data_IF_844367009634
#
_entry.id   IF_844367009634
#
_cell.length_a   1.000
_cell.length_b   1.000
_cell.length_c   1.000
_cell.angle_alpha   90.00
_cell.angle_beta   90.00
_cell.angle_gamma   90.00
#
_symmetry.space_group_name_H-M   'P 1'
#
loop_
_entity.id
_entity.type
_entity.pdbx_description
1 polymer ?
#
# COMPACT_ATOMS: atom_id res chain seq x y z
N UNK A 1 -73.02 12.69 -23.39
CA UNK A 1 -71.96 13.75 -23.90
C UNK A 1 -70.35 12.72 -23.68
N UNK A 2 -69.67 13.01 -25.10
CA UNK A 2 -68.81 12.50 -24.88
C UNK A 2 -67.62 12.93 -24.26
N UNK A 3 -66.57 12.49 -23.38
CA UNK A 3 -65.81 12.94 -22.29
C UNK A 3 -64.35 13.79 -22.99
N UNK A 4 -64.35 13.36 -24.00
CA UNK A 4 -62.66 13.55 -25.22
C UNK A 4 -63.63 13.63 -26.67
N UNK A 5 -63.40 14.75 -27.17
CA UNK A 5 -63.87 14.82 -28.78
C UNK A 5 -62.74 13.94 -29.68
N UNK A 6 -61.35 14.11 -29.73
CA UNK A 6 -60.13 13.31 -29.78
C UNK A 6 -59.90 11.97 -28.76
N UNK A 7 -59.63 10.80 -29.64
CA UNK A 7 -59.71 9.98 -28.80
C UNK A 7 -58.15 9.64 -29.14
N UNK A 8 -57.65 9.71 -30.63
CA UNK A 8 -56.19 9.78 -31.19
C UNK A 8 -55.36 10.09 -30.51
N UNK A 9 -54.60 9.73 -29.10
CA UNK A 9 -53.32 10.08 -28.62
C UNK A 9 -52.39 10.29 -29.20
N UNK A 10 -51.68 9.29 -30.51
CA UNK A 10 -50.55 9.48 -31.05
C UNK A 10 -50.81 10.54 -31.98
N UNK A 11 -51.54 10.88 -32.85
CA UNK A 11 -52.03 12.44 -33.40
C UNK A 11 -51.70 13.19 -32.48
N UNK A 12 -52.43 13.46 -31.20
CA UNK A 12 -52.22 14.43 -30.30
C UNK A 12 -50.47 14.67 -30.04
N UNK A 13 -50.13 13.99 -29.21
CA UNK A 13 -48.69 13.60 -28.60
C UNK A 13 -47.72 14.45 -29.65
N UNK A 14 -47.88 14.23 -30.81
CA UNK A 14 -46.74 14.26 -32.01
C UNK A 14 -47.22 15.78 -32.83
N UNK A 15 -48.22 16.28 -31.97
CA UNK A 15 -48.40 17.62 -32.60
C UNK A 15 -47.32 18.70 -32.96
N UNK A 16 -47.21 19.68 -33.50
CA UNK A 16 -46.22 20.77 -33.48
C UNK A 16 -46.81 21.83 -32.41
N UNK A 17 -47.62 21.91 -32.11
CA UNK A 17 -47.76 22.97 -30.99
C UNK A 17 -47.30 22.16 -29.61
N UNK A 18 -47.36 20.74 -29.56
CA UNK A 18 -46.87 20.13 -28.19
C UNK A 18 -45.46 20.23 -28.16
N UNK A 19 -45.10 19.61 -29.24
CA UNK A 19 -43.62 19.24 -29.30
C UNK A 19 -43.07 20.47 -29.74
N UNK A 20 -43.35 21.78 -29.77
CA UNK A 20 -42.15 23.12 -29.84
C UNK A 20 -42.24 23.54 -28.49
N UNK A 21 -43.29 22.89 -27.53
CA UNK A 21 -43.36 23.62 -25.97
C UNK A 21 -42.47 22.15 -25.08
N UNK A 22 -42.04 21.11 -25.60
CA UNK A 22 -41.59 20.45 -24.77
C UNK A 22 -40.08 20.53 -25.10
N UNK A 23 -39.20 20.31 -23.79
CA UNK A 23 -37.95 19.68 -23.86
C UNK A 23 -37.34 18.38 -24.35
N UNK A 24 -36.24 18.20 -24.54
CA UNK A 24 -34.93 17.36 -25.34
C UNK A 24 -35.62 16.13 -24.18
N UNK A 25 -35.25 14.64 -24.65
CA UNK A 25 -35.96 13.87 -23.84
C UNK A 25 -34.87 13.20 -23.33
N UNK A 26 -34.89 13.36 -21.74
CA UNK A 26 -33.57 12.86 -20.85
C UNK A 26 -33.11 11.24 -21.05
N UNK A 27 -33.29 10.63 -21.86
CA UNK A 27 -33.21 9.48 -22.02
C UNK A 27 -31.52 8.50 -21.33
N UNK A 28 -31.30 9.09 -20.70
CA UNK A 28 -29.82 8.75 -20.37
C UNK A 28 -30.43 8.32 -19.08
N UNK A 29 -29.65 6.66 -19.16
CA UNK A 29 -29.82 6.05 -17.97
C UNK A 29 -28.60 5.84 -17.19
N UNK A 30 -28.62 6.45 -15.54
CA UNK A 30 -27.83 6.55 -14.75
C UNK A 30 -27.64 5.29 -14.04
N UNK A 31 -26.79 4.22 -14.29
CA UNK A 31 -26.17 3.14 -13.37
C UNK A 31 -25.45 3.16 -12.14
N UNK A 32 -25.80 2.46 -11.41
CA UNK A 32 -24.80 2.66 -10.39
C UNK A 32 -23.37 2.44 -10.12
N UNK A 33 -22.44 3.24 -10.23
CA UNK A 33 -21.18 3.35 -9.88
C UNK A 33 -20.53 2.50 -9.44
N UNK A 34 -19.79 1.69 -8.91
CA UNK A 34 -19.13 1.18 -8.48
C UNK A 34 -17.71 2.03 -7.41
N UNK A 35 -17.43 2.18 -6.46
CA UNK A 35 -16.38 2.82 -5.54
C UNK A 35 -15.25 2.57 -5.61
N UNK A 36 -14.66 2.46 -6.02
CA UNK A 36 -12.97 2.02 -6.08
C UNK A 36 -12.43 2.88 -4.72
N UNK A 37 -11.53 1.82 -4.16
CA UNK A 37 -10.91 2.58 -3.23
C UNK A 37 -9.51 2.94 -3.90
N UNK A 38 -9.30 4.82 -3.37
CA UNK A 38 -7.76 5.46 -4.09
C UNK A 38 -6.57 4.85 -3.81
N UNK A 39 -6.60 4.42 -2.28
CA UNK A 39 -5.56 4.31 -1.29
C UNK A 39 -4.96 2.74 -2.22
N UNK A 40 -5.84 1.89 -2.89
CA UNK A 40 -5.56 1.04 -3.63
C UNK A 40 -5.01 0.81 -5.22
N UNK A 41 -6.31 1.85 -5.75
CA UNK A 41 -6.48 1.98 -7.35
C UNK A 41 -5.79 3.42 -7.85
N UNK A 42 -4.71 3.51 -8.07
CA UNK A 42 -3.48 5.21 -8.52
C UNK A 42 -5.05 6.10 -9.39
N UNK A 43 -5.60 5.36 -10.90
CA UNK A 43 -6.09 6.13 -11.65
C UNK A 43 -7.08 7.02 -10.72
N UNK A 44 -8.08 6.29 -10.05
CA UNK A 44 -8.89 6.57 -8.92
C UNK A 44 -8.39 7.39 -7.92
N UNK A 45 -7.35 8.12 -7.65
CA UNK A 45 -6.87 8.45 -6.13
C UNK A 45 -6.29 9.98 -7.17
N UNK A 46 -5.57 9.61 -8.59
CA UNK A 46 -5.53 10.58 -9.53
C UNK A 46 -6.61 12.03 -10.42
N UNK A 47 -7.88 10.98 -10.55
CA UNK A 47 -8.61 11.71 -10.70
C UNK A 47 -9.35 12.70 -9.65
N UNK A 48 -9.48 12.16 -8.53
CA UNK A 48 -9.73 12.59 -7.19
C UNK A 48 -8.82 13.88 -6.97
N UNK A 49 -7.65 13.71 -7.18
CA UNK A 49 -6.31 14.53 -6.69
C UNK A 49 -5.15 14.50 -7.43
N UNK A 50 -5.22 15.08 -8.47
CA UNK A 50 -4.22 15.13 -9.84
C UNK A 50 -2.73 15.47 -8.51
N UNK A 51 -2.51 16.15 -7.47
CA UNK A 51 -1.29 16.11 -7.22
C UNK A 51 -0.88 15.27 -6.58
N UNK A 52 -1.41 13.99 -5.97
CA UNK A 52 -1.10 12.91 -5.74
C UNK A 52 0.22 11.90 -6.83
N UNK A 53 -0.08 12.44 -8.35
CA UNK A 53 1.00 12.14 -8.86
C UNK A 53 2.01 12.76 -8.81
N UNK A 54 2.25 13.69 -8.41
CA UNK A 54 3.28 14.71 -8.81
C UNK A 54 4.48 14.05 -6.55
N UNK A 55 3.46 14.01 -6.33
CA UNK A 55 4.07 13.82 -4.32
C UNK A 55 4.14 12.17 -4.77
N UNK A 56 4.12 11.11 -5.04
CA UNK A 56 4.30 10.51 -5.75
C UNK A 56 5.59 9.77 -5.93
N UNK A 57 5.73 10.72 -7.24
CA UNK A 57 6.75 10.41 -7.83
C UNK A 57 7.82 11.20 -7.17
N UNK A 58 7.62 12.42 -6.70
CA UNK A 58 8.94 13.07 -5.78
C UNK A 58 9.30 11.74 -4.71
N UNK A 59 7.94 11.42 -4.18
CA UNK A 59 8.70 10.41 -3.08
C UNK A 59 9.33 9.32 -3.61
N UNK A 60 9.49 8.62 -4.57
CA UNK A 60 9.53 7.63 -5.13
C UNK A 60 11.18 8.32 -5.45
N UNK A 61 11.64 9.47 -6.38
CA UNK A 61 12.97 10.05 -6.34
C UNK A 61 13.80 10.22 -5.03
N UNK A 62 13.12 10.76 -3.90
CA UNK A 62 13.76 10.70 -2.93
C UNK A 62 13.88 9.68 -2.13
N UNK A 63 13.49 8.55 -2.46
CA UNK A 63 13.45 7.16 -1.85
C UNK A 63 14.96 6.71 -2.34
N UNK A 64 14.55 6.54 -3.69
CA UNK A 64 15.52 5.86 -4.33
C UNK A 64 17.05 6.74 -4.56
N UNK A 65 17.49 8.14 -4.00
CA UNK A 65 18.11 8.79 -3.34
C UNK A 65 18.93 8.52 -2.44
N UNK A 66 17.87 8.28 -1.08
CA UNK A 66 18.39 8.09 0.20
C UNK A 66 18.88 6.53 0.11
N UNK A 67 18.33 5.90 -1.12
CA UNK A 67 18.67 4.28 -0.95
C UNK A 67 20.36 4.04 -1.16
N UNK A 68 20.72 5.20 -2.57
CA UNK A 68 22.11 4.68 -3.30
C UNK A 68 22.83 5.39 -1.94
N UNK A 69 22.53 6.76 -1.21
CA UNK A 69 23.77 7.46 -0.20
C UNK A 69 23.73 6.22 0.65
N UNK A 70 22.69 5.22 1.34
CA UNK A 70 23.00 4.35 2.05
C UNK A 70 23.65 3.18 1.63
N UNK A 71 23.89 2.83 0.30
CA UNK A 71 24.72 2.08 -0.24
C UNK A 71 26.15 2.42 -0.52
N UNK A 72 26.41 3.45 -0.78
CA UNK A 72 27.88 4.11 -0.69
C UNK A 72 28.24 4.79 0.63
N UNK A 73 27.43 4.81 1.84
CA UNK A 73 28.00 5.24 2.88
C UNK A 73 28.52 3.35 3.44
N UNK A 74 27.40 2.40 3.27
CA UNK A 74 27.40 0.91 3.68
C UNK A 74 29.03 0.60 2.96
N UNK A 75 29.07 0.60 1.96
CA UNK A 75 30.62 0.20 0.82
C UNK A 75 32.15 1.43 1.45
N UNK A 76 31.88 2.64 1.70
CA UNK A 76 32.92 3.34 2.40
C UNK A 76 33.04 3.10 4.04
N UNK A 77 32.21 2.34 4.56
CA UNK A 77 32.32 1.84 6.01
C UNK A 77 33.28 0.26 5.93
N UNK A 78 32.63 -0.57 4.74
CA UNK A 78 33.41 -1.62 4.51
C UNK A 78 34.50 -1.47 4.06
N UNK A 79 34.86 -0.98 3.63
CA UNK A 79 36.58 -0.23 2.37
C UNK A 79 37.16 0.41 4.14
N UNK A 80 37.01 1.14 5.01
CA UNK A 80 37.61 1.46 6.15
C UNK A 80 37.71 0.44 7.10
N UNK A 81 37.27 -0.89 7.32
CA UNK A 81 37.23 -1.76 7.72
C UNK A 81 38.48 -2.98 7.65
N UNK A 82 38.19 -2.81 5.50
CA UNK A 82 39.66 -3.38 5.11
C UNK A 82 40.57 -2.67 5.27
N UNK A 83 40.79 -1.41 5.38
CA UNK A 83 42.08 -0.66 5.56
C UNK A 83 42.89 -0.69 6.82
N UNK A 84 41.77 -1.20 7.83
CA UNK A 84 42.06 -0.89 9.43
C UNK A 84 42.80 -2.81 9.77
N UNK A 85 41.88 -3.80 8.80
CA UNK A 85 42.32 -5.14 9.16
C UNK A 85 43.44 -5.60 8.84
N UNK A 86 44.17 -5.35 7.77
CA UNK A 86 45.68 -5.41 7.18
C UNK A 86 46.44 -4.19 8.19
N UNK A 87 46.01 -3.67 9.32
CA UNK A 87 46.44 -3.10 10.00
C UNK A 87 47.28 -3.69 11.74
N UNK A 88 46.44 -4.90 12.10
CA UNK A 88 46.88 -4.76 13.21
C UNK A 88 46.31 -6.74 13.33
N UNK A 89 47.65 -7.48 13.65
CA UNK A 89 46.68 -8.98 14.36
C UNK A 89 46.72 -8.90 15.95
N UNK A 90 45.91 -9.74 16.53
CA UNK A 90 45.12 -9.80 17.84
C UNK A 90 45.53 -10.09 19.04
N UNK A 91 45.37 -9.72 20.33
CA UNK A 91 45.80 -9.98 21.22
C UNK A 91 44.48 -9.61 22.31
N UNK A 92 44.12 -10.82 22.89
CA UNK A 92 43.64 -10.96 24.02
C UNK A 92 42.18 -10.25 24.73
N UNK A 93 41.22 -10.63 25.17
CA UNK A 93 40.49 -10.80 26.71
C UNK A 93 40.82 -9.62 27.69
N UNK A 94 39.81 -9.26 28.15
CA UNK A 94 39.14 -9.56 30.11
C UNK A 94 37.54 -8.81 30.41
N UNK A 95 37.15 -9.57 30.94
CA UNK A 95 35.81 -9.76 31.81
C UNK A 95 35.49 -8.52 32.94
N UNK A 96 34.30 -8.45 32.73
CA UNK A 96 33.34 -8.21 34.18
C UNK A 96 33.53 -6.42 34.13
N UNK A 97 32.08 -6.08 35.43
CA UNK A 97 31.08 -6.72 36.32
C UNK A 97 29.99 -5.53 36.55
N UNK A 98 28.92 -5.59 36.46
CA UNK A 98 27.79 -4.98 37.36
C UNK A 98 27.78 -3.64 37.67
N UNK A 99 26.40 -2.42 37.68
CA UNK A 99 25.95 -2.07 38.66
C UNK A 99 24.22 -2.02 38.52
N UNK A 100 23.49 -2.28 39.32
CA UNK A 100 22.14 -1.86 39.16
C UNK A 100 21.64 -1.19 39.61
N UNK A 101 20.51 -0.14 39.36
CA UNK A 101 19.86 0.49 40.02
C UNK A 101 18.50 1.70 39.65
N UNK A 102 17.17 1.16 39.69
CA UNK A 102 15.65 1.48 39.99
C UNK A 102 15.25 2.32 38.98
N UNK A 103 14.12 2.16 38.36
CA UNK A 103 12.93 3.01 38.75
C UNK A 103 11.61 2.39 38.30
N UNK A 104 10.86 3.16 38.64
CA UNK A 104 9.00 2.29 39.11
C UNK A 104 8.35 1.76 37.69
N UNK A 105 7.38 0.63 37.78
CA UNK A 105 7.24 0.08 36.70
C UNK A 105 5.13 1.32 36.10
N UNK A 106 5.39 0.89 34.81
CA UNK A 106 4.13 1.63 34.76
C UNK A 106 3.50 0.28 33.50
N UNK A 107 1.88 0.00 34.04
CA UNK A 107 0.96 -0.74 32.96
C UNK A 107 1.00 -1.27 31.87
N UNK A 108 0.77 -2.74 32.26
CA UNK A 108 0.51 -3.89 31.51
C UNK A 108 -0.82 -3.21 30.52
N UNK A 109 -1.43 -2.95 29.32
CA UNK A 109 -2.86 -3.37 29.00
C UNK A 109 -2.85 -4.98 28.24
N UNK A 110 -4.29 -5.53 29.22
CA UNK A 110 -5.04 -6.47 28.57
C UNK A 110 -4.37 -6.90 27.50
N UNK A 111 -4.65 -8.65 27.36
CA UNK A 111 -4.65 -8.87 25.88
C UNK A 111 -5.65 -9.01 25.45
N UNK A 112 -5.77 -8.64 23.95
CA UNK A 112 -6.92 -8.92 23.06
C UNK A 112 -5.68 -9.89 21.64
N UNK A 113 -6.10 -10.89 21.69
CA UNK A 113 -6.06 -11.44 20.68
C UNK A 113 -6.63 -11.37 19.23
N UNK A 114 -5.35 -10.37 18.73
CA UNK A 114 -5.47 -9.81 17.18
C UNK A 114 -4.83 -10.52 16.62
N UNK A 115 -5.74 -11.73 16.50
CA UNK A 115 -5.95 -12.37 14.85
C UNK A 115 -5.56 -11.47 13.80
N UNK A 116 -3.48 -12.14 13.33
CA UNK A 116 -3.59 -11.18 12.05
C UNK A 116 -4.82 -11.18 10.95
N UNK A 117 -4.82 -10.24 10.08
CA UNK A 117 -5.40 -10.73 9.07
C UNK A 117 -4.68 -11.92 8.08
N UNK A 118 -5.86 -12.79 7.52
CA UNK A 118 -5.70 -13.99 6.85
C UNK A 118 -4.45 -13.85 5.42
N UNK A 119 -4.36 -12.69 5.01
CA UNK A 119 -3.39 -12.64 4.15
C UNK A 119 -2.01 -11.82 4.71
N UNK A 120 -1.98 -11.58 5.77
CA UNK A 120 -0.64 -11.57 6.66
C UNK A 120 -0.11 -12.32 7.12
N UNK A 121 -1.20 -13.18 7.16
CA UNK A 121 -0.78 -14.85 7.64
C UNK A 121 0.21 -15.64 6.84
N UNK A 122 -0.39 -15.80 5.80
CA UNK A 122 -0.03 -15.99 4.58
C UNK A 122 1.16 -15.87 3.98
N UNK A 123 1.81 -14.69 4.07
CA UNK A 123 2.80 -13.86 3.59
C UNK A 123 3.70 -14.36 5.01
N UNK A 124 3.39 -14.27 5.93
CA UNK A 124 4.60 -15.36 7.40
C UNK A 124 5.04 -16.24 7.35
N UNK A 125 3.94 -17.41 6.47
CA UNK A 125 4.29 -18.94 6.70
C UNK A 125 5.18 -18.98 5.66
N UNK A 126 5.05 -17.91 4.37
CA UNK A 126 5.72 -18.02 2.75
C UNK A 126 7.06 -17.90 3.37
N UNK A 127 7.40 -16.97 4.09
CA UNK A 127 8.85 -16.27 4.81
C UNK A 127 9.66 -17.24 5.55
N UNK A 128 8.51 -18.26 6.48
CA UNK A 128 8.85 -19.30 7.30
C UNK A 128 9.21 -20.20 6.26
N UNK A 129 8.59 -20.76 5.46
CA UNK A 129 8.78 -21.55 4.77
C UNK A 129 10.29 -22.06 4.10
N UNK A 130 10.27 -20.41 2.89
CA UNK A 130 11.49 -20.37 2.73
C UNK A 130 12.98 -20.28 3.25
N UNK A 131 12.67 -19.99 5.01
CA UNK A 131 13.89 -19.86 5.29
C UNK A 131 14.01 -21.25 6.00
N UNK A 132 13.21 -22.24 6.12
CA UNK A 132 13.22 -23.54 6.58
C UNK A 132 14.10 -24.07 5.51
N UNK A 133 13.55 -24.24 3.69
CA UNK A 133 14.20 -25.00 3.17
C UNK A 133 15.82 -24.54 2.66
N UNK A 134 15.58 -22.98 3.05
CA UNK A 134 17.25 -22.23 2.75
C UNK A 134 17.65 -23.20 3.81
N UNK A 135 17.66 -22.88 4.93
CA UNK A 135 18.42 -24.02 6.41
C UNK A 135 18.74 -25.25 5.82
N UNK A 136 17.78 -26.22 5.27
CA UNK A 136 18.01 -27.15 4.86
C UNK A 136 18.95 -27.69 3.64
N UNK A 137 18.77 -27.16 2.89
CA UNK A 137 19.83 -27.25 2.09
C UNK A 137 21.10 -26.78 2.52
N UNK A 138 21.35 -25.81 3.80
CA UNK A 138 23.03 -25.85 3.70
C UNK A 138 22.98 -26.86 4.93
N UNK A 139 22.36 -27.55 5.51
CA UNK A 139 22.66 -28.48 6.40
C UNK A 139 22.77 -29.67 6.00
N UNK A 140 22.35 -30.06 3.96
CA UNK A 140 23.36 -31.47 3.55
C UNK A 140 24.69 -31.39 3.88
N UNK A 141 25.54 -32.27 4.10
CA UNK A 141 26.75 -32.46 4.17
C UNK A 141 26.96 -32.74 2.45
N UNK A 142 28.15 -31.97 1.90
CA UNK A 142 28.64 -32.37 0.53
C UNK A 142 29.31 -33.51 0.48
N UNK A 143 28.86 -34.82 -0.56
CA UNK A 143 29.24 -35.50 -0.23
C UNK A 143 30.30 -35.43 -1.66
#
# INVERSE_FOLDING_TARGET
MHKIISTDRSRILKSPEIQRALWASCKKIHHRVLKKNPLKNLRIMLKLNPYAKTMRRNTILRQARNHKIHLDKAAAQAAKLEEKVEGKKPVEEKKGKKVAGTKKPLKKPLGKNLQLPRNQQLKRNLLKKSSLLHKLLKSQPAA
#
